data_IF_717633878334
#
_entry.id   IF_717633878334
#
_cell.length_a   1.000
_cell.length_b   1.000
_cell.length_c   1.000
_cell.angle_alpha   90.00
_cell.angle_beta   90.00
_cell.angle_gamma   90.00
#
_symmetry.space_group_name_H-M   'P 1'
#
loop_
_entity.id
_entity.type
_entity.pdbx_description
1 polymer ?
#
# COMPACT_ATOMS: atom_id res chain seq x y z
N UNK A 1 -19.18 -9.82 -6.91
CA UNK A 1 -20.05 -9.79 -6.27
C UNK A 1 -21.19 -10.37 -5.50
N UNK A 2 -21.08 -11.60 -5.34
CA UNK A 2 -21.65 -12.51 -4.51
C UNK A 2 -20.85 -12.78 -3.03
N UNK A 3 -19.29 -12.77 -3.38
CA UNK A 3 -18.59 -13.61 -2.45
C UNK A 3 -18.73 -12.17 -1.28
N UNK A 4 -19.10 -10.96 -1.47
CA UNK A 4 -18.77 -9.48 -0.40
C UNK A 4 -20.33 -9.18 0.01
N UNK A 5 -21.38 -9.90 -0.61
CA UNK A 5 -22.77 -8.89 -0.42
C UNK A 5 -22.88 -9.68 0.80
N UNK A 6 -23.51 -8.82 2.01
CA UNK A 6 -24.14 -8.69 3.00
C UNK A 6 -23.28 -9.55 4.07
N UNK A 7 -21.62 -9.43 3.76
CA UNK A 7 -20.55 -10.11 4.61
C UNK A 7 -20.77 -9.05 5.50
N UNK A 8 -19.89 -9.07 6.71
CA UNK A 8 -19.44 -8.15 7.43
C UNK A 8 -17.37 -7.91 7.66
N UNK A 9 -17.08 -6.52 7.64
CA UNK A 9 -15.87 -6.36 7.84
C UNK A 9 -15.35 -6.85 9.61
N UNK A 10 -14.76 -7.51 9.48
CA UNK A 10 -14.06 -8.13 11.04
C UNK A 10 -12.77 -6.70 11.10
N UNK A 11 -11.92 -6.99 10.12
CA UNK A 11 -10.71 -5.97 10.79
C UNK A 11 -9.84 -5.26 9.24
N UNK A 12 -9.36 -4.13 9.10
CA UNK A 12 -8.17 -3.73 8.33
C UNK A 12 -7.06 -3.99 8.77
N UNK A 13 -6.05 -4.16 8.29
CA UNK A 13 -4.65 -4.57 7.71
C UNK A 13 -4.01 -3.61 6.77
N UNK A 14 -2.69 -3.66 6.76
CA UNK A 14 -1.83 -3.27 5.76
C UNK A 14 -0.16 -4.17 6.23
N UNK A 15 -0.21 -5.07 4.40
CA UNK A 15 1.02 -5.51 3.96
C UNK A 15 1.75 -4.68 3.37
N UNK A 16 2.75 -4.20 3.55
CA UNK A 16 3.61 -3.30 2.73
C UNK A 16 2.70 -2.12 2.12
N UNK A 17 2.35 -2.17 0.88
CA UNK A 17 1.37 -1.46 0.12
C UNK A 17 -0.01 -2.07 -0.25
N UNK A 18 -0.60 -2.83 0.38
CA UNK A 18 -1.70 -3.62 0.18
C UNK A 18 -1.95 -3.08 1.38
N UNK A 19 -3.82 -3.20 1.60
CA UNK A 19 -4.70 -2.65 2.38
C UNK A 19 -5.40 -4.35 2.29
N UNK A 20 -5.64 -5.05 3.17
CA UNK A 20 -6.53 -6.23 3.75
C UNK A 20 -7.36 -5.82 4.90
N UNK A 21 -8.54 -6.33 3.61
CA UNK A 21 -10.12 -6.20 4.57
C UNK A 21 -10.76 -7.32 4.86
N UNK A 22 -10.19 -7.63 5.53
CA UNK A 22 -10.83 -8.98 6.21
C UNK A 22 -12.20 -9.05 6.45
N UNK A 23 -13.00 -10.29 6.13
CA UNK A 23 -14.29 -10.41 5.91
C UNK A 23 -14.95 -11.81 6.94
N UNK A 24 -16.19 -11.42 7.37
CA UNK A 24 -16.70 -12.50 8.50
C UNK A 24 -16.34 -14.20 7.85
N UNK A 25 -16.82 -14.14 6.05
CA UNK A 25 -17.13 -15.22 5.58
C UNK A 25 -15.48 -15.54 4.93
N UNK A 26 -14.71 -15.68 5.42
CA UNK A 26 -13.29 -15.93 5.22
C UNK A 26 -12.44 -15.47 4.27
N UNK A 27 -12.93 -14.35 3.47
CA UNK A 27 -12.40 -13.87 2.59
C UNK A 27 -11.48 -12.65 2.81
N UNK A 28 -10.41 -12.21 2.06
CA UNK A 28 -10.40 -10.75 2.31
C UNK A 28 -10.15 -10.10 1.21
N UNK A 29 -10.14 -8.87 0.79
CA UNK A 29 -10.66 -7.61 0.05
C UNK A 29 -8.60 -7.53 0.19
N UNK A 30 -8.34 -7.38 -0.78
CA UNK A 30 -6.97 -7.01 -0.90
C UNK A 30 -7.01 -5.46 -1.93
N UNK A 31 -6.67 -4.99 -1.67
CA UNK A 31 -6.47 -3.40 -2.46
C UNK A 31 -5.05 -3.18 -2.58
N UNK A 32 -4.12 -3.03 -3.71
CA UNK A 32 -3.58 -2.11 -4.09
C UNK A 32 -3.73 -0.94 -4.84
N UNK A 33 -3.28 0.39 -4.47
CA UNK A 33 -3.53 1.45 -4.91
C UNK A 33 -2.55 2.07 -5.94
N UNK A 34 -1.21 1.76 -6.29
CA UNK A 34 -0.61 1.58 -7.42
C UNK A 34 -0.31 3.00 -7.45
N UNK A 35 0.29 4.22 -8.35
CA UNK A 35 0.56 5.30 -8.33
C UNK A 35 -0.78 6.47 -8.13
N UNK A 36 -1.97 6.18 -8.34
CA UNK A 36 -3.44 6.86 -9.24
C UNK A 36 -3.91 6.55 -7.96
N UNK A 37 -4.15 5.20 -7.55
CA UNK A 37 -5.33 4.62 -6.73
C UNK A 37 -5.46 5.39 -5.48
N UNK A 38 -6.82 5.71 -5.30
CA UNK A 38 -6.98 6.31 -4.02
C UNK A 38 -8.51 5.82 -3.16
N UNK A 39 -8.95 5.91 -2.16
CA UNK A 39 -10.14 5.11 -2.13
C UNK A 39 -10.76 6.90 -0.82
N UNK A 40 -12.41 6.79 -1.46
CA UNK A 40 -13.00 7.50 -0.86
C UNK A 40 -14.26 7.02 -0.27
N UNK A 41 -15.00 7.75 0.91
CA UNK A 41 -15.80 7.03 1.73
C UNK A 41 -16.88 8.24 1.87
N UNK A 42 -18.44 8.05 1.13
CA UNK A 42 -19.25 9.34 1.03
C UNK A 42 -20.55 8.35 0.74
N UNK A 43 -21.65 9.46 0.75
CA UNK A 43 -23.07 9.18 0.27
C UNK A 43 -22.68 8.90 -1.37
N UNK A 44 -22.78 8.20 -2.16
CA UNK A 44 -22.98 8.02 -3.69
C UNK A 44 -24.54 7.95 -3.87
N UNK A 45 -24.36 8.27 -4.97
CA UNK A 45 -26.02 8.22 -6.21
C UNK A 45 -25.28 7.54 -7.19
N UNK A 46 -26.15 6.33 -8.02
CA UNK A 46 -26.04 6.04 -9.28
C UNK A 46 -27.11 6.50 -9.69
N UNK A 47 -26.40 6.79 -11.44
CA UNK A 47 -27.38 7.38 -12.32
C UNK A 47 -26.96 6.45 -13.48
N UNK A 48 -28.36 6.00 -13.28
CA UNK A 48 -28.43 4.84 -14.28
C UNK A 48 -28.45 5.02 -15.54
N UNK A 49 -28.56 6.75 -16.44
CA UNK A 49 -28.70 6.84 -18.09
C UNK A 49 -27.43 7.43 -18.15
N UNK A 50 -26.41 7.54 -17.10
CA UNK A 50 -24.94 8.07 -17.54
C UNK A 50 -24.13 6.68 -17.17
N UNK A 51 -24.82 5.57 -16.34
CA UNK A 51 -24.23 4.55 -16.05
C UNK A 51 -22.88 5.02 -15.24
N UNK A 52 -23.44 5.47 -14.20
CA UNK A 52 -22.10 6.27 -13.17
C UNK A 52 -22.16 6.83 -11.98
N UNK A 53 -21.27 6.31 -11.44
CA UNK A 53 -21.53 7.13 -9.84
C UNK A 53 -21.38 8.78 -9.60
N UNK A 54 -21.43 9.40 -8.69
CA UNK A 54 -21.31 10.44 -7.92
C UNK A 54 -21.74 10.95 -6.72
N UNK A 55 -20.51 11.58 -6.39
CA UNK A 55 -21.26 11.63 -4.82
C UNK A 55 -22.10 12.57 -4.52
N UNK A 56 -23.11 12.39 -3.70
CA UNK A 56 -24.19 13.50 -3.38
C UNK A 56 -23.79 15.08 -3.06
N UNK A 57 -25.14 15.83 -3.39
CA UNK A 57 -24.79 17.11 -3.46
C UNK A 57 -24.37 18.02 -1.95
N UNK A 58 -24.78 16.93 -0.83
CA UNK A 58 -24.67 17.80 0.38
C UNK A 58 -23.18 16.95 1.25
N UNK A 59 -22.35 16.05 0.31
CA UNK A 59 -21.22 15.27 1.03
C UNK A 59 -20.14 16.52 1.05
N UNK A 60 -19.08 16.28 1.62
CA UNK A 60 -18.03 17.39 1.67
C UNK A 60 -17.11 17.39 0.66
N UNK A 61 -17.04 19.02 0.23
CA UNK A 61 -16.46 19.64 -0.78
C UNK A 61 -15.46 18.45 -1.71
N UNK A 62 -14.39 18.09 -0.48
CA UNK A 62 -13.28 16.79 -1.30
C UNK A 62 -13.26 16.21 -2.07
N UNK A 63 -14.95 15.74 -1.75
CA UNK A 63 -15.72 14.49 -2.98
C UNK A 63 -15.58 15.00 -4.04
N UNK A 64 -15.88 15.90 -4.26
CA UNK A 64 -16.40 16.70 -5.51
C UNK A 64 -15.44 17.14 -6.58
N UNK A 65 -13.94 16.54 -5.98
CA UNK A 65 -12.76 16.51 -6.37
C UNK A 65 -12.81 16.20 -7.87
N UNK A 66 -12.68 16.73 -8.58
CA UNK A 66 -12.77 15.93 -10.47
C UNK A 66 -12.21 14.74 -10.22
N UNK A 67 -10.80 14.85 -9.80
CA UNK A 67 -10.14 13.75 -9.67
C UNK A 67 -10.42 12.03 -9.23
N UNK A 68 -12.00 12.50 -8.43
CA UNK A 68 -12.75 11.47 -7.93
C UNK A 68 -13.83 10.36 -8.75
N UNK A 69 -13.76 11.54 -10.10
CA UNK A 69 -14.18 10.65 -11.09
C UNK A 69 -14.61 9.83 -11.63
N UNK A 70 -12.82 9.15 -11.46
CA UNK A 70 -12.83 7.66 -12.18
C UNK A 70 -12.94 6.59 -11.31
N UNK A 71 -14.16 6.31 -10.75
CA UNK A 71 -14.81 5.32 -9.88
C UNK A 71 -14.77 3.99 -10.83
N UNK A 72 -13.65 2.84 -10.62
CA UNK A 72 -14.04 1.52 -10.63
C UNK A 72 -14.81 0.21 -9.72
N UNK A 73 -14.55 0.64 -8.16
CA UNK A 73 -15.59 -0.34 -7.85
C UNK A 73 -16.20 0.80 -6.92
N UNK A 74 -17.28 0.16 -6.09
CA UNK A 74 -18.49 0.61 -5.35
C UNK A 74 -18.90 -0.55 -4.22
N UNK A 75 -18.34 -0.25 -2.95
CA UNK A 75 -18.88 -1.62 -1.93
C UNK A 75 -20.06 -0.63 -1.21
N UNK A 76 -21.45 -0.71 -1.46
CA UNK A 76 -22.54 -0.16 -0.61
C UNK A 76 -22.63 -0.94 1.05
N UNK A 77 -22.84 -0.06 2.02
CA UNK A 77 -22.41 -0.53 3.62
C UNK A 77 -23.80 -0.59 4.03
N UNK A 78 -23.71 -1.06 5.20
CA UNK A 78 -25.31 -0.97 5.71
C UNK A 78 -25.65 0.11 6.43
N UNK A 79 -24.65 1.24 6.70
CA UNK A 79 -24.96 2.55 7.25
C UNK A 79 -25.52 3.82 5.87
N UNK A 80 -25.76 2.84 4.54
CA UNK A 80 -26.35 3.80 3.45
C UNK A 80 -25.17 4.43 2.94
N UNK A 81 -24.12 4.55 2.97
CA UNK A 81 -22.77 5.25 2.90
C UNK A 81 -22.15 4.41 1.87
N UNK A 82 -20.90 4.30 1.08
CA UNK A 82 -20.66 3.99 0.06
C UNK A 82 -18.96 3.85 0.08
N UNK A 83 -17.83 3.00 0.07
CA UNK A 83 -16.63 2.58 -0.06
C UNK A 83 -15.61 2.39 -1.10
N UNK A 84 -15.75 3.92 -1.67
CA UNK A 84 -15.21 3.80 -3.97
C UNK A 84 -13.97 3.56 -3.52
N UNK A 85 -13.64 3.05 -4.67
CA UNK A 85 -12.16 2.82 -5.47
C UNK A 85 -12.46 3.83 -6.82
N UNK A 86 -11.21 4.58 -6.25
CA UNK A 86 -10.98 5.78 -7.98
C UNK A 86 -9.57 5.05 -8.19
N UNK A 87 -9.38 5.36 -9.42
CA UNK A 87 -8.14 5.43 -10.04
C UNK A 87 -7.87 5.70 -11.88
N UNK A 88 -7.15 6.90 -11.73
CA UNK A 88 -7.46 7.95 -13.27
C UNK A 88 -6.36 6.58 -14.24
N UNK A 89 -5.65 5.97 -13.51
CA UNK A 89 -4.59 5.45 -14.64
C UNK A 89 -5.23 3.62 -14.83
N UNK A 90 -5.92 3.21 -14.27
CA UNK A 90 -6.05 1.99 -13.83
C UNK A 90 -5.41 0.98 -13.64
N UNK A 91 -4.05 1.34 -12.83
CA UNK A 91 -2.84 0.66 -12.48
C UNK A 91 -3.02 -0.30 -11.26
N UNK A 92 -4.51 -0.07 -9.93
CA UNK A 92 -4.43 -0.26 -9.26
C UNK A 92 -5.64 -1.75 -9.46
N UNK A 93 -4.99 -2.29 -8.16
CA UNK A 93 -6.04 -3.51 -8.12
C UNK A 93 -7.14 -3.75 -6.97
N UNK A 94 -8.10 -4.36 -7.50
CA UNK A 94 -9.04 -4.68 -6.41
C UNK A 94 -9.20 -5.99 -6.28
N UNK A 95 -8.96 -7.13 -5.63
CA UNK A 95 -9.07 -8.64 -5.77
C UNK A 95 -9.79 -9.13 -4.41
N UNK A 96 -10.32 -10.18 -4.65
CA UNK A 96 -10.81 -11.01 -3.32
C UNK A 96 -9.89 -12.26 -3.57
N UNK A 97 -9.54 -12.59 -1.96
CA UNK A 97 -9.01 -13.85 -2.13
C UNK A 97 -9.59 -14.92 -0.51
N UNK A 98 -9.09 -16.27 -0.40
CA UNK A 98 -9.09 -16.69 0.73
C UNK A 98 -8.50 -16.42 1.90
N UNK A 99 -8.94 -15.74 2.94
CA UNK A 99 -8.19 -15.23 3.70
C UNK A 99 -7.39 -16.30 4.65
N UNK A 100 -7.39 -17.53 4.50
CA UNK A 100 -6.75 -18.82 4.82
C UNK A 100 -5.16 -18.55 4.03
N UNK A 101 -5.21 -18.24 2.63
CA UNK A 101 -3.88 -18.80 1.99
C UNK A 101 -3.58 -17.14 1.41
N UNK A 102 -4.04 -16.05 1.94
CA UNK A 102 -3.82 -14.76 1.37
C UNK A 102 -2.27 -14.59 1.38
N UNK A 103 -1.67 -15.13 2.09
CA UNK A 103 -0.56 -14.88 2.06
C UNK A 103 0.39 -15.69 1.58
N UNK A 104 0.12 -16.76 0.99
CA UNK A 104 0.66 -17.52 -0.36
C UNK A 104 0.07 -16.72 -1.39
N UNK A 105 -0.40 -15.77 -1.95
CA UNK A 105 -0.88 -14.85 -3.41
C UNK A 105 0.16 -14.34 -3.80
N UNK A 106 0.56 -14.70 -5.14
CA UNK A 106 1.38 -14.10 -5.82
C UNK A 106 1.60 -12.45 -5.02
N UNK A 107 0.92 -11.84 -4.76
CA UNK A 107 0.88 -10.27 -3.61
C UNK A 107 1.21 -10.23 -2.83
N UNK A 108 1.42 -11.21 -2.35
CA UNK A 108 2.03 -11.07 -0.62
C UNK A 108 2.80 -12.16 -0.38
N UNK A 109 3.52 -13.42 -1.16
CA UNK A 109 3.98 -14.33 -0.83
C UNK A 109 5.63 -14.12 -0.96
N UNK A 110 5.98 -13.07 -1.42
CA UNK A 110 7.28 -12.72 -2.31
C UNK A 110 7.85 -11.39 -0.89
N UNK A 111 6.86 -10.80 -0.08
CA UNK A 111 7.05 -9.82 0.33
C UNK A 111 8.13 -9.43 1.91
N UNK A 112 9.08 -8.85 1.70
CA UNK A 112 9.98 -8.54 2.84
C UNK A 112 9.19 -8.20 4.04
N UNK A 113 10.14 -8.08 4.96
CA UNK A 113 10.00 -7.71 6.43
C UNK A 113 9.51 -6.66 6.60
N UNK A 114 8.71 -6.17 7.22
CA UNK A 114 7.75 -4.51 8.06
C UNK A 114 9.02 -3.78 8.53
N UNK A 115 9.26 -2.88 7.73
CA UNK A 115 10.26 -2.12 8.42
C UNK A 115 10.06 -1.23 9.90
N UNK A 116 9.00 -0.72 9.69
CA UNK A 116 8.18 -0.62 11.47
C UNK A 116 8.32 -1.47 12.53
N UNK A 117 8.11 -2.32 12.07
CA UNK A 117 8.09 -3.80 13.08
C UNK A 117 9.15 -3.85 14.44
N UNK A 118 8.84 -4.21 15.45
CA UNK A 118 9.92 -3.81 16.44
C UNK A 118 10.81 -4.70 16.80
N UNK A 119 10.71 -5.85 15.87
CA UNK A 119 11.52 -7.19 15.30
C UNK A 119 12.32 -6.20 14.31
N UNK A 120 11.91 -5.64 13.58
CA UNK A 120 13.09 -5.38 12.85
C UNK A 120 14.67 -4.16 13.15
N UNK A 121 15.15 -4.87 13.50
CA UNK A 121 16.42 -4.45 14.16
C UNK A 121 17.60 -4.34 13.21
N UNK A 122 18.83 -3.00 13.33
CA UNK A 122 19.30 -2.39 12.17
C UNK A 122 20.23 -3.99 11.84
N UNK A 123 20.46 -4.76 12.84
CA UNK A 123 20.91 -6.17 11.92
C UNK A 123 20.25 -7.10 11.19
N UNK A 124 19.11 -6.59 11.05
CA UNK A 124 17.49 -7.61 9.78
C UNK A 124 17.99 -6.19 8.37
N UNK A 125 18.10 -5.56 9.12
CA UNK A 125 17.92 -4.04 7.81
C UNK A 125 19.47 -4.73 7.29
N UNK A 126 20.33 -5.40 7.83
CA UNK A 126 21.49 -4.90 6.96
C UNK A 126 21.39 -6.27 5.94
N UNK A 127 20.97 -7.60 6.97
CA UNK A 127 20.77 -8.42 6.38
C UNK A 127 19.93 -8.51 4.78
N UNK A 128 19.21 -7.69 5.01
CA UNK A 128 17.74 -7.73 3.96
C UNK A 128 18.43 -6.91 2.68
N UNK A 129 19.49 -6.15 2.76
CA UNK A 129 19.48 -5.23 1.84
C UNK A 129 21.45 -6.10 1.40
N UNK A 130 21.94 -7.26 1.78
CA UNK A 130 22.69 -7.95 1.79
C UNK A 130 22.55 -9.17 0.96
N UNK A 131 21.04 -9.12 0.64
CA UNK A 131 20.53 -10.35 -0.28
C UNK A 131 20.56 -9.83 -1.71
N UNK A 132 20.95 -8.60 -1.85
CA UNK A 132 20.97 -8.16 -3.03
C UNK A 132 22.53 -7.30 -3.04
N UNK A 133 23.55 -7.77 -3.14
CA UNK A 133 25.03 -6.54 -2.33
C UNK A 133 25.43 -5.76 -3.38
N UNK A 134 25.14 -6.31 -4.84
CA UNK A 134 25.93 -5.70 -5.92
C UNK A 134 24.54 -4.64 -6.81
N UNK A 135 23.37 -4.89 -6.18
CA UNK A 135 22.22 -3.50 -6.57
C UNK A 135 22.74 -2.31 -6.02
N UNK A 136 21.87 -1.22 -6.98
CA UNK A 136 21.98 -0.09 -6.94
C UNK A 136 21.33 0.04 -5.39
N UNK A 137 22.00 0.87 -4.30
CA UNK A 137 20.89 0.83 -3.22
C UNK A 137 19.31 1.56 -3.07
N UNK A 138 19.18 2.63 -3.69
CA UNK A 138 18.03 2.83 -4.09
C UNK A 138 17.02 1.50 -4.59
N UNK A 139 17.18 1.27 -5.88
CA UNK A 139 16.34 0.11 -6.32
C UNK A 139 16.48 -1.09 -5.09
N UNK A 140 17.82 -2.04 -4.33
CA UNK A 140 17.53 -2.19 -3.60
C UNK A 140 15.94 -1.74 -2.28
N UNK A 141 16.32 -0.75 -1.64
CA UNK A 141 15.13 -0.16 -0.93
C UNK A 141 14.29 -0.66 -0.99
N UNK A 142 13.71 0.04 -2.67
CA UNK A 142 12.30 0.01 -3.05
C UNK A 142 11.89 -1.33 -3.20
N UNK A 143 12.33 -2.80 -3.59
CA UNK A 143 12.26 -3.51 -3.66
C UNK A 143 11.73 -4.47 -2.82
N UNK A 144 10.40 -4.78 -2.74
CA UNK A 144 9.28 -4.89 -1.40
C UNK A 144 9.60 -6.47 -0.84
N UNK A 145 10.57 -7.33 -2.30
CA UNK A 145 10.83 -8.70 -1.41
C UNK A 145 12.23 -8.16 -0.40
N UNK A 146 12.75 -7.39 -0.18
CA UNK A 146 14.00 -7.20 0.56
C UNK A 146 13.30 -6.29 1.43
N UNK A 147 12.58 -5.25 1.61
CA UNK A 147 11.73 -4.32 2.32
C UNK A 147 10.74 -4.21 1.84
N UNK A 148 9.65 -4.19 3.24
CA UNK A 148 8.28 -4.30 2.88
C UNK A 148 7.85 -2.76 2.62
N UNK A 149 6.93 -2.12 1.91
CA UNK A 149 6.71 -0.58 2.06
C UNK A 149 7.17 0.54 1.48
N UNK A 150 8.46 0.23 1.35
CA UNK A 150 9.05 1.72 0.86
C UNK A 150 8.96 1.81 -0.73
N UNK A 151 8.63 3.30 -1.11
CA UNK A 151 8.64 3.40 -2.41
C UNK A 151 9.61 4.40 -2.49
N UNK A 152 9.82 5.25 -4.18
CA UNK A 152 10.72 6.20 -4.51
C UNK A 152 10.65 7.12 -3.84
N UNK A 153 9.85 7.98 -3.01
CA UNK A 153 9.53 8.88 -2.36
C UNK A 153 10.64 8.74 -0.88
N UNK A 154 10.04 7.70 -0.33
CA UNK A 154 10.66 7.50 0.49
C UNK A 154 12.17 6.88 0.58
N UNK A 155 11.96 6.22 -0.31
CA UNK A 155 13.55 5.67 -0.56
C UNK A 155 14.80 6.83 -0.94
N UNK A 156 14.61 8.13 -1.32
CA UNK A 156 14.89 9.20 -1.97
C UNK A 156 15.29 10.21 -0.35
N UNK A 157 13.85 10.40 -0.02
CA UNK A 157 14.24 11.15 1.64
C UNK A 157 14.94 10.30 2.19
N UNK A 158 15.52 8.93 2.77
CA UNK A 158 16.02 8.21 3.07
C UNK A 158 17.14 8.35 3.09
N UNK A 159 17.80 8.26 1.29
CA UNK A 159 19.20 8.63 1.20
C UNK A 159 19.80 9.80 1.23
N UNK A 160 18.72 10.79 1.02
CA UNK A 160 19.00 12.28 1.47
C UNK A 160 19.55 12.68 3.13
N UNK A 161 18.72 11.78 3.60
CA UNK A 161 19.03 11.76 5.27
C UNK A 161 20.24 11.60 5.53
N UNK A 162 20.51 10.30 5.10
CA UNK A 162 21.67 9.59 5.25
C UNK A 162 22.74 9.82 4.63
N UNK A 163 22.90 10.90 3.65
CA UNK A 163 23.82 11.48 2.54
C UNK A 163 24.66 10.00 1.78
N UNK A 164 23.46 9.31 1.65
CA UNK A 164 24.04 7.79 0.61
C UNK A 164 23.75 7.80 -1.14
N UNK A 165 24.87 8.35 -1.68
CA UNK A 165 24.26 8.32 -3.34
C UNK A 165 23.57 7.43 -3.96
N UNK A 166 22.54 6.97 -4.33
CA UNK A 166 21.31 6.55 -5.09
C UNK A 166 21.95 4.99 -5.35
N UNK A 167 22.81 5.20 -6.66
CA UNK A 167 23.41 4.08 -7.15
C UNK A 167 24.75 3.35 -6.39
N UNK A 168 25.12 3.87 -5.14
CA UNK A 168 25.89 2.78 -3.79
C UNK A 168 25.53 1.58 -4.06
N UNK A 169 26.62 0.79 -4.11
CA UNK A 169 26.32 -0.80 -3.94
C UNK A 169 26.19 -0.90 -2.24
N UNK A 170 25.28 -1.59 -1.29
CA UNK A 170 25.15 -2.27 -0.34
C UNK A 170 26.42 -2.44 0.29
N UNK A 171 26.96 -3.38 -0.68
CA UNK A 171 28.14 -4.47 0.06
C UNK A 171 29.37 -3.46 0.03
N UNK A 172 29.32 -1.92 -0.12
CA UNK A 172 30.16 -1.10 -0.98
C UNK A 172 30.43 -0.04 0.42
N UNK A 173 28.84 0.21 1.01
CA UNK A 173 28.74 1.13 2.11
C UNK A 173 29.25 0.82 3.58
N UNK A 174 29.61 1.48 4.14
CA UNK A 174 30.28 1.89 5.66
C UNK A 174 29.23 1.10 6.22
N UNK A 175 29.38 0.30 7.74
CA UNK A 175 28.47 0.02 8.28
C UNK A 175 28.09 0.99 9.06
N UNK A 176 29.13 2.54 9.52
CA UNK A 176 28.29 3.51 10.13
C UNK A 176 27.30 4.38 9.47
N UNK A 177 27.61 4.36 8.17
CA UNK A 177 26.00 4.85 6.64
C UNK A 177 25.64 4.49 6.92
N UNK A 178 25.23 2.82 6.69
CA UNK A 178 23.85 1.74 7.09
C UNK A 178 23.47 1.98 8.04
N UNK A 179 23.69 2.53 9.19
CA UNK A 179 23.09 2.81 10.77
C UNK A 179 22.33 4.12 10.24
N UNK A 180 23.11 5.03 10.15
CA UNK A 180 22.65 6.65 9.75
C UNK A 180 21.43 5.93 8.45
N UNK A 181 21.48 5.79 7.42
CA UNK A 181 20.46 4.85 6.69
C UNK A 181 19.26 4.32 7.25
N UNK A 182 19.18 3.48 8.54
CA UNK A 182 18.51 2.98 9.33
C UNK A 182 17.55 3.75 10.05
N UNK A 183 18.59 5.14 10.79
CA UNK A 183 17.73 5.68 11.41
C UNK A 183 17.18 6.73 10.91
N UNK A 184 17.43 7.16 9.21
CA UNK A 184 16.76 7.83 8.46
C UNK A 184 15.59 7.12 8.16
N UNK A 185 15.76 5.26 7.66
CA UNK A 185 14.50 4.65 7.25
C UNK A 185 13.09 5.02 8.28
N UNK A 186 14.19 4.83 9.80
CA UNK A 186 12.81 4.67 11.28
C UNK A 186 12.34 5.94 10.76
N UNK A 187 12.74 6.98 10.92
CA UNK A 187 12.55 8.38 10.34
C UNK A 187 11.55 8.77 9.67
N UNK A 188 11.50 8.75 8.29
CA UNK A 188 11.49 9.04 7.60
C UNK A 188 9.69 8.14 7.45
N UNK A 189 9.62 6.69 7.85
CA UNK A 189 8.12 5.88 7.87
C UNK A 189 7.67 6.33 8.85
N UNK A 190 7.95 7.08 10.04
CA UNK A 190 6.60 7.88 11.26
C UNK A 190 6.53 9.18 10.96
N UNK A 191 6.72 10.05 9.69
CA UNK A 191 6.36 10.80 9.66
C UNK A 191 4.95 10.89 9.12
#
# INVERSE_FOLDING_TARGET
>A
KKDVEGTKVLNVERRAKNILINLNNKQTILIHLKMTGHIIYGRYAYNKKKNSWSPEKNEREALHDPYNRFIHVVFSLSNGKQFVFCDSRKFGKVTIMDTATAHETVHLKNIGPEPLNKSFTFLKFKDSLMTKPKGYIKTVLMDQSVIAGIGNIYSDEMLWLSGIHPESKPAKIPNEELQDLYKAMKSVLNM
#
